data_IF_250259590720
#
_entry.id   IF_250259590720
#
_cell.length_a   1.000
_cell.length_b   1.000
_cell.length_c   1.000
_cell.angle_alpha   90.00
_cell.angle_beta   90.00
_cell.angle_gamma   90.00
#
_symmetry.space_group_name_H-M   'P 1'
#
loop_
_entity.id
_entity.type
_entity.pdbx_description
1 polymer ?
#
# COMPACT_ATOMS: atom_id res chain seq x y z
N UNK A 1 17.79 -5.43 16.39
CA UNK A 1 16.61 -6.01 15.53
C UNK A 1 16.74 -5.46 14.54
N UNK A 2 15.90 -5.97 13.22
CA UNK A 2 15.79 -5.80 11.71
C UNK A 2 14.10 -6.02 11.30
N UNK A 3 13.54 -4.96 11.53
CA UNK A 3 12.38 -5.65 10.97
C UNK A 3 11.74 -5.84 9.56
N UNK A 4 11.26 -6.88 8.41
CA UNK A 4 11.93 -6.91 7.23
C UNK A 4 10.30 -7.65 6.86
N UNK A 5 9.83 -7.29 5.82
CA UNK A 5 8.34 -7.71 5.03
C UNK A 5 8.61 -8.66 5.04
N UNK A 6 7.66 -9.51 4.95
CA UNK A 6 7.70 -11.18 4.72
C UNK A 6 7.11 -11.63 3.16
N UNK A 7 7.84 -12.00 2.53
CA UNK A 7 7.38 -13.33 1.22
C UNK A 7 7.32 -12.69 0.18
N UNK A 8 5.96 -11.28 0.02
CA UNK A 8 5.44 -11.15 -0.93
C UNK A 8 4.86 -9.71 -0.42
N UNK A 9 5.35 -8.82 -1.72
CA UNK A 9 4.80 -7.44 -1.17
C UNK A 9 4.00 -7.23 -2.67
N UNK A 10 2.73 -6.26 -3.01
CA UNK A 10 1.76 -5.58 -3.69
C UNK A 10 2.23 -4.29 -3.71
N UNK A 11 2.64 -3.46 -4.24
CA UNK A 11 3.15 -2.34 -3.91
C UNK A 11 2.14 -1.58 -5.63
N UNK A 12 1.42 -0.40 -4.91
CA UNK A 12 0.63 0.51 -6.47
C UNK A 12 1.27 2.23 -5.83
N UNK A 13 2.19 2.45 -6.78
CA UNK A 13 2.31 3.68 -6.80
C UNK A 13 1.45 4.60 -7.71
N UNK A 14 -0.17 4.52 -7.01
CA UNK A 14 -1.09 5.07 -7.90
C UNK A 14 -2.27 5.32 -6.33
N UNK A 15 -3.52 5.53 -7.40
CA UNK A 15 -4.66 5.36 -6.31
C UNK A 15 -5.91 4.06 -6.03
N UNK A 16 -4.88 3.04 -6.22
CA UNK A 16 -4.92 1.66 -6.36
C UNK A 16 -6.20 1.11 -6.81
N UNK A 17 -7.02 2.32 -7.83
CA UNK A 17 -7.99 1.74 -8.39
C UNK A 17 -8.33 0.84 -8.99
N UNK A 18 -9.28 -0.31 -9.24
CA UNK A 18 -9.54 -1.56 -10.14
C UNK A 18 -8.89 -0.93 -11.66
N UNK A 19 -8.06 -2.09 -12.19
CA UNK A 19 -7.14 -2.09 -13.36
C UNK A 19 -6.22 -1.15 -13.08
N UNK A 20 -5.88 -0.74 -12.27
CA UNK A 20 -4.32 0.04 -12.09
C UNK A 20 -2.92 -0.97 -11.90
N UNK A 21 -2.24 -0.41 -12.31
CA UNK A 21 -0.86 -1.44 -12.03
C UNK A 21 -0.53 -1.57 -10.86
N UNK A 22 0.20 -2.74 -10.78
CA UNK A 22 0.74 -2.50 -9.32
C UNK A 22 2.14 -3.12 -9.71
N UNK A 23 3.39 -3.31 -8.71
CA UNK A 23 4.75 -4.36 -9.29
C UNK A 23 4.42 -5.37 -7.86
N UNK A 24 4.51 -6.60 -8.27
CA UNK A 24 5.00 -7.52 -7.22
C UNK A 24 6.03 -7.77 -6.62
N UNK A 25 6.53 -7.70 -5.75
CA UNK A 25 8.09 -7.91 -5.36
C UNK A 25 8.04 -9.02 -4.41
N UNK A 26 9.00 -9.70 -4.61
CA UNK A 26 9.19 -11.55 -4.25
C UNK A 26 10.19 -11.43 -3.24
N UNK A 27 10.57 -10.79 -3.00
CA UNK A 27 12.19 -10.11 -2.09
C UNK A 27 11.69 -9.87 -1.11
N UNK A 28 12.02 -9.65 0.47
CA UNK A 28 12.02 -9.09 1.27
C UNK A 28 12.93 -7.66 1.32
N UNK A 29 12.00 -6.58 1.58
CA UNK A 29 12.72 -5.29 1.49
C UNK A 29 13.22 -4.89 -0.11
N UNK A 30 12.13 -5.50 -0.74
CA UNK A 30 12.68 -4.60 -2.24
C UNK A 30 12.70 -2.83 -2.81
N UNK A 31 13.70 -2.85 -3.16
CA UNK A 31 13.41 -1.01 -3.79
C UNK A 31 12.95 -1.22 -4.65
N UNK A 32 12.10 -1.68 -5.51
CA UNK A 32 11.26 -1.68 -6.93
C UNK A 32 9.80 -1.21 -5.51
N UNK A 33 9.62 -1.96 -4.45
CA UNK A 33 8.59 -1.70 -3.85
C UNK A 33 8.42 -0.49 -2.70
N UNK A 34 8.18 -0.49 -1.33
CA UNK A 34 8.20 0.06 -0.70
C UNK A 34 9.48 0.68 -0.32
N UNK A 35 10.36 -0.10 -0.03
CA UNK A 35 11.75 0.33 0.47
C UNK A 35 12.76 1.00 -0.46
N UNK A 36 11.48 1.56 -1.58
CA UNK A 36 12.57 3.07 -1.67
C UNK A 36 12.36 4.36 -1.32
N UNK A 37 11.53 4.14 -0.20
CA UNK A 37 10.89 5.66 0.40
C UNK A 37 11.29 5.02 2.01
N UNK A 38 12.08 6.06 2.37
CA UNK A 38 12.62 6.02 3.53
C UNK A 38 12.65 6.86 4.55
N UNK A 39 10.94 7.51 4.11
CA UNK A 39 9.43 7.62 4.70
C UNK A 39 8.31 7.83 4.00
N UNK A 40 7.70 6.58 4.21
CA UNK A 40 6.48 6.77 3.41
C UNK A 40 5.49 7.30 4.63
N UNK A 41 5.28 8.41 4.22
CA UNK A 41 4.67 9.40 5.70
C UNK A 41 3.08 10.03 5.15
N UNK A 42 2.28 9.57 3.85
CA UNK A 42 1.07 10.07 3.73
C UNK A 42 -0.01 9.28 4.44
N UNK A 43 -0.26 9.77 5.56
CA UNK A 43 -1.74 8.96 6.02
C UNK A 43 -2.73 8.53 4.99
N UNK A 44 -3.05 9.75 4.18
CA UNK A 44 -4.01 9.31 2.82
C UNK A 44 -3.88 8.16 2.29
N UNK A 45 -2.80 7.91 1.41
CA UNK A 45 -1.82 6.50 0.66
C UNK A 45 -2.56 5.64 1.83
N UNK A 46 -2.39 5.86 2.94
CA UNK A 46 -2.26 3.83 3.87
C UNK A 46 -3.87 4.05 4.13
N UNK A 47 -4.69 5.05 3.82
CA UNK A 47 -6.10 5.11 4.04
C UNK A 47 -6.82 4.52 3.14
N UNK A 48 -6.65 4.47 1.35
CA UNK A 48 -6.85 4.41 0.30
C UNK A 48 -6.40 3.12 -0.10
N UNK A 49 -8.18 2.25 -0.40
CA UNK A 49 -7.38 0.93 -1.00
C UNK A 49 -8.89 0.65 -2.22
N UNK A 50 -8.13 0.49 -3.15
CA UNK A 50 -9.58 0.04 -4.10
C UNK A 50 -10.47 1.45 -4.60
N UNK A 51 -9.62 1.94 -4.78
CA UNK A 51 -10.14 3.56 -4.88
C UNK A 51 -11.35 3.60 -3.77
N UNK A 52 -11.39 3.33 -2.30
CA UNK A 52 -12.30 3.98 -1.38
C UNK A 52 -11.38 4.23 -0.13
N UNK A 53 -11.88 5.21 0.30
CA UNK A 53 -11.52 5.90 1.86
C UNK A 53 -11.78 4.43 2.59
N UNK A 54 -11.05 3.66 3.13
CA UNK A 54 -11.49 2.21 3.98
C UNK A 54 -11.95 3.56 5.23
N UNK A 55 -10.96 4.26 5.69
CA UNK A 55 -11.48 4.86 7.57
C UNK A 55 -13.22 5.95 7.20
N UNK A 56 -13.39 5.83 6.43
CA UNK A 56 -14.30 6.63 5.79
C UNK A 56 -15.89 5.90 5.68
N UNK A 57 -15.26 4.92 5.11
CA UNK A 57 -16.19 3.58 4.84
C UNK A 57 -16.27 2.82 6.39
N UNK A 58 -15.20 2.64 6.99
CA UNK A 58 -15.93 2.12 8.20
C UNK A 58 -16.68 2.70 9.30
N UNK A 59 -16.84 4.28 9.07
CA UNK A 59 -17.16 5.08 9.92
C UNK A 59 -18.98 5.45 9.90
N UNK A 60 -18.78 5.39 8.18
CA UNK A 60 -19.87 5.19 7.61
C UNK A 60 -20.66 4.12 7.84
N UNK A 61 -20.38 3.06 8.18
CA UNK A 61 -20.92 1.69 8.95
C UNK A 61 -21.01 0.95 7.96
N UNK A 62 -19.72 0.82 7.06
CA UNK A 62 -19.77 -0.40 5.75
C UNK A 62 -20.68 0.04 4.66
N UNK A 63 -20.93 1.18 4.50
CA UNK A 63 -22.16 1.46 3.57
C UNK A 63 -21.77 2.33 2.48
#
# INVERSE_FOLDING_TARGET
MKYVHHKYEVFYENNMKEGSPYTVCIEQEDKKCSDKYLFETSIEDHTHYYGQDVQRYGKGGCK
#
